data_IF_757627087892
#
_entry.id   IF_757627087892
#
_cell.length_a   1.000
_cell.length_b   1.000
_cell.length_c   1.000
_cell.angle_alpha   90.00
_cell.angle_beta   90.00
_cell.angle_gamma   90.00
#
_symmetry.space_group_name_H-M   'P 1'
#
loop_
_entity.id
_entity.type
_entity.pdbx_description
1 polymer ?
#
# COMPACT_ATOMS: atom_id res chain seq x y z
N UNK A 1 -30.70 18.61 9.02
CA UNK A 1 -29.71 17.41 8.26
C UNK A 1 -28.70 17.80 8.84
N UNK A 2 -27.67 17.09 9.63
CA UNK A 2 -26.25 17.20 9.91
C UNK A 2 -25.48 17.02 8.88
N UNK A 3 -25.05 18.06 8.18
CA UNK A 3 -24.16 18.04 6.93
C UNK A 3 -22.66 17.81 7.48
N UNK A 4 -21.83 16.78 7.07
CA UNK A 4 -20.41 16.91 7.27
C UNK A 4 -20.02 18.42 6.97
N UNK A 5 -18.98 19.22 7.70
CA UNK A 5 -18.08 20.27 7.16
C UNK A 5 -17.26 20.06 6.10
N UNK A 6 -16.88 20.65 5.47
CA UNK A 6 -16.29 20.71 4.25
C UNK A 6 -14.52 20.39 4.73
N UNK A 7 -14.07 20.72 5.38
CA UNK A 7 -13.09 19.69 6.35
C UNK A 7 -13.21 18.29 6.60
N UNK A 8 -14.28 17.55 6.34
CA UNK A 8 -14.35 16.15 6.37
C UNK A 8 -14.28 15.57 5.07
N UNK A 9 -14.31 13.94 4.93
CA UNK A 9 -14.07 13.87 3.97
C UNK A 9 -15.09 13.31 3.32
N UNK A 10 -16.28 13.12 3.55
CA UNK A 10 -17.92 12.89 3.79
C UNK A 10 -18.33 14.49 2.70
N UNK A 11 -17.81 15.71 3.50
CA UNK A 11 -18.22 17.04 3.72
C UNK A 11 -17.25 17.65 2.19
N UNK A 12 -16.57 16.99 1.73
CA UNK A 12 -15.80 17.10 1.04
C UNK A 12 -16.03 15.80 -0.63
N UNK A 13 -17.40 15.06 -0.12
CA UNK A 13 -17.42 14.68 -1.27
C UNK A 13 -16.22 13.19 -1.67
N UNK A 14 -15.41 13.30 -1.16
CA UNK A 14 -13.85 12.38 -1.31
C UNK A 14 -14.18 10.86 -0.70
N UNK A 15 -15.40 10.58 0.27
CA UNK A 15 -15.46 9.61 1.07
C UNK A 15 -15.37 8.01 0.11
N UNK A 16 -16.18 7.50 -0.52
CA UNK A 16 -15.63 6.58 -1.36
C UNK A 16 -14.53 6.21 -2.06
N UNK A 17 -14.28 7.61 -2.62
CA UNK A 17 -12.72 7.61 -3.64
C UNK A 17 -11.76 7.02 -2.49
N UNK A 18 -11.80 7.99 -1.19
CA UNK A 18 -10.49 7.72 -0.12
C UNK A 18 -10.70 6.30 0.24
N UNK A 19 -11.64 5.16 0.66
CA UNK A 19 -12.23 4.32 0.63
C UNK A 19 -11.80 3.45 -0.08
N UNK A 20 -11.47 3.10 -1.41
CA UNK A 20 -11.03 2.33 -2.81
C UNK A 20 -9.39 2.49 -2.43
N UNK A 21 -9.09 3.98 -2.62
CA UNK A 21 -7.93 3.82 -2.59
C UNK A 21 -6.82 3.44 -1.21
N UNK A 22 -7.55 3.42 0.02
CA UNK A 22 -7.42 2.73 0.92
C UNK A 22 -6.84 1.29 0.87
N UNK A 23 -8.32 0.40 0.27
CA UNK A 23 -8.87 -0.72 0.66
C UNK A 23 -7.74 -1.15 -0.42
N UNK A 24 -7.37 -0.47 -1.48
CA UNK A 24 -6.44 -1.15 -2.76
C UNK A 24 -5.23 -1.22 -1.94
N UNK A 25 -4.54 -0.33 -1.02
CA UNK A 25 -3.07 -0.32 -1.04
C UNK A 25 -3.07 -1.28 -0.08
N UNK A 26 -4.35 -1.43 1.01
CA UNK A 26 -4.60 -2.95 1.91
C UNK A 26 -4.11 -4.23 1.09
N UNK A 27 -4.60 -4.32 -0.12
CA UNK A 27 -4.18 -5.54 -0.64
C UNK A 27 -3.06 -5.45 -1.14
N UNK A 28 -2.53 -4.61 -1.81
CA UNK A 28 -1.02 -4.53 -2.57
C UNK A 28 -0.20 -4.68 -1.02
N UNK A 29 -0.31 -4.49 0.54
CA UNK A 29 0.42 -4.63 1.09
C UNK A 29 0.76 -6.08 1.24
N UNK A 30 -0.77 -6.92 1.17
CA UNK A 30 -0.34 -8.43 1.57
C UNK A 30 0.64 -9.36 0.65
N UNK A 31 1.08 -8.06 -0.94
CA UNK A 31 1.73 -9.24 -1.30
C UNK A 31 2.68 -7.72 -2.09
N UNK A 32 3.70 -7.54 -1.66
CA UNK A 32 4.11 -6.37 -1.98
C UNK A 32 5.32 -6.47 -3.20
N UNK A 33 6.20 -7.81 -3.27
CA UNK A 33 7.15 -8.04 -4.09
C UNK A 33 5.84 -8.59 -5.50
N UNK A 34 4.74 -8.35 -5.51
CA UNK A 34 3.85 -9.03 -6.63
C UNK A 34 3.60 -7.25 -7.10
N UNK A 35 3.79 -6.31 -6.50
CA UNK A 35 3.47 -5.02 -7.01
C UNK A 35 4.50 -4.19 -8.42
N UNK A 36 4.20 -4.98 -9.68
CA UNK A 36 4.50 -4.43 -10.85
C UNK A 36 4.50 -2.65 -10.65
N UNK A 37 4.97 -2.22 -12.25
CA UNK A 37 4.89 -0.63 -13.01
C UNK A 37 3.38 -0.65 -12.80
N UNK A 38 2.64 -1.54 -13.45
CA UNK A 38 1.31 -1.62 -13.67
C UNK A 38 0.60 -0.74 -12.80
N UNK A 39 0.39 -2.06 -11.28
CA UNK A 39 -0.10 -1.69 -10.39
C UNK A 39 0.45 -0.15 -9.36
N UNK A 40 1.31 0.14 -9.55
CA UNK A 40 1.61 1.54 -9.17
C UNK A 40 1.13 2.45 -10.03
N UNK A 41 1.13 2.37 -11.38
CA UNK A 41 0.47 3.34 -12.21
C UNK A 41 -1.24 3.81 -12.03
N UNK A 42 -1.73 2.67 -11.81
CA UNK A 42 -3.05 2.18 -11.51
C UNK A 42 -3.38 2.83 -10.20
N UNK A 43 -2.38 2.90 -9.15
CA UNK A 43 -2.92 3.40 -7.48
C UNK A 43 -2.52 4.46 -8.10
N UNK A 44 -1.49 5.30 -8.85
CA UNK A 44 -1.40 6.82 -8.73
C UNK A 44 -2.66 7.26 -9.51
N UNK A 45 -2.84 6.98 -10.34
CA UNK A 45 -4.06 7.31 -11.13
C UNK A 45 -5.09 7.56 -10.43
N UNK A 46 -5.71 6.62 -9.35
CA UNK A 46 -6.48 6.53 -8.51
C UNK A 46 -6.16 8.02 -7.51
N UNK A 47 -5.86 8.35 -7.51
CA UNK A 47 -4.91 9.33 -6.50
C UNK A 47 -5.77 10.54 -7.08
N UNK A 48 -6.57 11.56 -6.00
CA UNK A 48 -7.83 12.71 -6.32
C UNK A 48 -6.32 13.57 -5.71
N UNK A 49 -6.82 15.03 -6.82
CA UNK A 49 -5.75 15.69 -6.80
C UNK A 49 -5.21 16.32 -5.72
N UNK A 50 -5.88 16.19 -4.58
CA UNK A 50 -5.57 16.67 -3.15
C UNK A 50 -4.64 15.68 -2.31
N UNK A 51 -4.54 14.55 -2.48
CA UNK A 51 -4.02 13.62 -2.04
C UNK A 51 -2.54 14.02 -3.01
N UNK A 52 -2.21 13.89 -4.28
CA UNK A 52 -1.56 14.18 -5.21
C UNK A 52 -0.57 15.21 -5.06
N UNK A 53 -1.12 16.54 -4.39
CA UNK A 53 -0.81 18.16 -3.80
C UNK A 53 0.00 17.46 -2.75
N UNK A 54 -1.20 16.69 -1.56
CA UNK A 54 -0.95 16.38 -0.29
C UNK A 54 0.83 15.73 -0.28
N UNK A 55 1.01 14.65 -1.07
CA UNK A 55 1.94 13.83 -1.29
C UNK A 55 3.22 14.68 -1.61
N UNK A 56 2.69 15.40 -2.59
CA UNK A 56 4.19 16.18 -3.04
C UNK A 56 4.69 17.48 -2.42
N UNK A 57 4.16 17.84 -1.38
CA UNK A 57 4.51 19.10 -0.59
C UNK A 57 5.03 18.09 0.65
N UNK A 58 4.68 16.89 1.02
CA UNK A 58 5.49 15.72 2.18
C UNK A 58 6.10 15.27 1.64
N UNK A 59 6.50 14.95 0.28
CA UNK A 59 7.58 13.99 -0.04
C UNK A 59 9.38 14.27 0.30
N UNK A 60 9.49 15.83 0.33
CA UNK A 60 10.72 16.18 1.07
C UNK A 60 10.91 15.32 2.68
N UNK A 61 9.82 15.53 2.75
CA UNK A 61 9.99 14.67 4.67
C UNK A 61 10.27 13.13 4.72
N UNK A 62 9.61 12.58 3.83
CA UNK A 62 9.34 11.05 3.52
C UNK A 62 10.87 10.78 2.75
N UNK A 63 11.31 11.54 2.28
CA UNK A 63 12.57 11.16 0.80
C UNK A 63 13.95 10.61 1.93
N UNK A 64 14.13 11.49 2.98
CA UNK A 64 15.02 11.51 4.26
C UNK A 64 15.16 10.26 4.51
N UNK A 65 14.39 9.56 3.94
CA UNK A 65 14.54 7.66 4.91
C UNK A 65 14.51 6.62 3.84
N UNK A 66 14.79 7.13 2.46
CA UNK A 66 14.42 6.20 1.48
C UNK A 66 16.12 5.92 0.68
N UNK A 67 16.36 6.14 0.73
CA UNK A 67 18.25 6.40 0.68
C UNK A 67 18.38 5.34 0.65
N UNK A 68 18.03 4.19 1.61
CA UNK A 68 18.70 2.80 2.16
C UNK A 68 17.81 1.99 2.45
N UNK A 69 17.70 1.00 1.70
CA UNK A 69 16.91 -0.48 1.83
C UNK A 69 17.32 -1.16 2.47
N UNK A 70 17.15 -0.88 4.21
CA UNK A 70 17.28 -2.33 4.87
C UNK A 70 16.38 -2.97 5.47
N UNK A 71 16.93 -3.89 6.25
CA UNK A 71 15.80 -5.16 6.80
C UNK A 71 15.24 -4.19 8.15
N UNK A 72 15.75 -3.81 9.32
CA UNK A 72 15.40 -2.75 10.33
C UNK A 72 14.57 -1.54 9.88
N UNK A 73 14.43 -1.28 9.04
CA UNK A 73 13.70 -0.05 8.46
C UNK A 73 12.37 -0.64 7.69
N UNK A 74 12.72 -1.83 7.39
CA UNK A 74 11.38 -2.24 6.20
C UNK A 74 10.21 -2.43 7.52
N UNK A 75 11.37 -3.23 8.71
CA UNK A 75 10.16 -3.85 9.74
C UNK A 75 9.53 -2.61 10.32
N UNK A 76 10.32 -1.28 10.41
CA UNK A 76 9.78 -0.15 11.13
C UNK A 76 8.80 -0.19 10.36
N UNK A 77 8.99 -0.08 9.01
CA UNK A 77 7.65 0.45 7.92
C UNK A 77 6.46 -0.58 8.11
N UNK A 78 7.04 -1.83 7.97
CA UNK A 78 5.48 -2.66 8.46
C UNK A 78 4.72 -2.77 10.05
N UNK A 79 5.54 -2.17 10.39
CA UNK A 79 4.74 -1.70 11.62
C UNK A 79 4.09 -0.54 11.77
N UNK A 80 4.65 0.26 11.18
CA UNK A 80 3.48 1.75 10.68
C UNK A 80 3.09 1.45 10.16
N UNK A 81 2.98 0.92 8.90
CA UNK A 81 1.92 0.80 7.98
C UNK A 81 0.33 -0.08 8.94
N UNK A 82 0.98 -1.27 9.53
CA UNK A 82 0.10 -2.30 10.26
C UNK A 82 -0.91 -1.55 11.21
N UNK A 83 -0.41 -0.65 11.78
CA UNK A 83 -0.42 0.52 12.65
C UNK A 83 -1.80 1.70 12.51
N UNK A 84 -1.48 2.33 11.13
CA UNK A 84 -2.46 3.14 10.02
C UNK A 84 -3.55 1.59 10.09
N UNK A 85 -3.27 0.96 9.40
CA UNK A 85 -4.17 0.34 8.55
C UNK A 85 -5.28 -0.57 9.61
N UNK A 86 -4.74 -0.71 11.16
CA UNK A 86 -6.05 -1.06 11.79
C UNK A 86 -7.05 -0.06 12.05
N UNK A 87 -6.95 0.93 11.97
CA UNK A 87 -7.94 1.81 12.64
C UNK A 87 -8.44 2.70 11.38
N UNK A 88 -7.33 2.78 10.17
CA UNK A 88 -8.51 3.02 8.96
C UNK A 88 -8.94 2.14 8.19
N UNK A 89 -8.50 0.61 7.82
CA UNK A 89 -9.02 -0.21 6.97
C UNK A 89 -10.68 -0.50 7.02
N UNK A 90 -11.07 -0.61 8.46
CA UNK A 90 -12.41 -1.45 8.71
C UNK A 90 -13.16 0.09 8.49
N UNK A 91 -13.03 1.74 8.59
CA UNK A 91 -13.47 2.26 7.97
C UNK A 91 -13.56 2.49 7.13
N UNK A 92 -12.77 2.42 6.11
CA UNK A 92 -12.64 2.41 4.08
C UNK A 92 -13.53 1.23 4.32
N UNK A 93 -13.73 0.34 4.68
CA UNK A 93 -14.43 -1.39 4.14
C UNK A 93 -16.07 -1.07 4.87
N UNK A 94 -16.26 -0.19 5.42
CA UNK A 94 -17.38 -0.32 6.39
C UNK A 94 -18.17 1.03 5.46
N UNK A 95 -17.36 2.17 4.52
CA UNK A 95 -17.68 3.07 3.45
C UNK A 95 -18.37 2.52 2.43
N UNK A 96 -17.38 1.37 1.93
CA UNK A 96 -18.15 0.18 0.55
C UNK A 96 -19.23 -0.23 0.82
N UNK A 97 -19.52 -1.16 1.64
CA UNK A 97 -20.56 -1.73 2.38
C UNK A 97 -21.52 -0.62 2.60
N UNK A 98 -21.82 0.29 3.55
CA UNK A 98 -22.49 1.51 3.84
C UNK A 98 -23.29 1.51 2.50
N UNK A 99 -22.06 2.23 1.15
CA UNK A 99 -22.70 2.33 0.09
C UNK A 99 -23.51 1.73 -1.07
N UNK A 100 -22.74 0.08 -0.92
CA UNK A 100 -23.43 -0.69 -1.17
C UNK A 100 -24.79 -0.70 -0.44
N UNK A 101 -25.41 -1.13 0.63
CA UNK A 101 -26.74 -1.26 0.80
C UNK A 101 -27.49 0.17 0.31
N UNK A 102 -27.18 0.55 0.39
CA UNK A 102 -28.15 2.24 -0.28
C UNK A 102 -28.16 2.11 -1.64
N UNK A 103 -27.59 1.19 -2.65
CA UNK A 103 -27.30 1.04 -3.94
C UNK A 103 -28.14 0.01 -4.24
N UNK A 104 -28.51 -1.17 -3.10
CA UNK A 104 -29.16 -2.19 -3.37
C UNK A 104 -30.59 -2.20 -2.80
N UNK A 105 -30.51 -0.94 -2.35
CA UNK A 105 -32.34 -0.27 -2.00
C UNK A 105 -33.67 -0.99 -3.19
N UNK A 106 -32.82 -1.12 -4.65
CA UNK A 106 -33.71 -1.60 -5.34
C UNK A 106 -33.51 -2.99 -5.60
N UNK A 107 -33.04 -4.05 -4.68
CA UNK A 107 -33.04 -5.43 -5.00
C UNK A 107 -32.83 -6.16 -4.13
N UNK A 108 -33.77 -6.57 -2.83
CA UNK A 108 -34.05 -7.63 -1.89
C UNK A 108 -32.91 -7.80 -0.87
N UNK A 109 -34.09 -8.20 0.07
CA UNK A 109 -33.75 -8.00 1.92
C UNK A 109 -33.05 -8.96 2.07
N UNK A 110 -31.67 -9.23 1.63
CA UNK A 110 -30.86 -9.97 2.60
C UNK A 110 -29.97 -9.36 4.14
N UNK A 111 -30.32 -9.90 4.75
CA UNK A 111 -29.62 -9.60 6.39
C UNK A 111 -28.73 -7.80 6.14
N UNK A 112 -29.48 -6.63 6.46
CA UNK A 112 -29.00 -5.41 6.43
C UNK A 112 -28.31 -5.61 7.88
N UNK A 113 -26.95 -5.62 7.68
CA UNK A 113 -25.92 -5.10 8.82
C UNK A 113 -25.94 -3.71 8.91
N UNK A 114 -26.15 -3.12 9.24
CA UNK A 114 -26.79 -1.41 9.36
C UNK A 114 -25.97 -0.92 9.76
N UNK A 115 -24.64 -0.84 8.68
CA UNK A 115 -23.32 -0.33 8.85
C UNK A 115 -23.90 1.75 8.64
N UNK A 116 -23.44 2.64 10.20
CA UNK A 116 -23.86 3.99 10.01
C UNK A 116 -22.69 5.04 9.78
N UNK A 117 -23.06 5.58 9.31
CA UNK A 117 -22.21 6.87 8.72
C UNK A 117 -20.86 7.20 9.61
N UNK A 118 -21.25 7.09 10.93
CA UNK A 118 -20.06 7.19 12.32
C UNK A 118 -18.92 6.06 11.90
N UNK A 119 -19.26 5.03 11.52
CA UNK A 119 -18.34 3.83 11.34
C UNK A 119 -17.45 3.82 9.94
N UNK A 120 -17.88 4.97 9.39
CA UNK A 120 -17.28 5.06 8.16
C UNK A 120 -16.39 6.26 7.82
N UNK A 121 -15.35 6.42 6.94
CA UNK A 121 -14.77 7.79 6.90
C UNK A 121 -15.50 9.19 6.64
N UNK A 122 -16.93 8.86 6.74
CA UNK A 122 -17.40 9.97 6.39
C UNK A 122 -17.12 11.35 7.01
N UNK A 123 -17.15 11.16 8.27
CA UNK A 123 -17.02 12.44 9.25
C UNK A 123 -15.69 12.34 9.21
N UNK A 124 -14.69 11.91 9.19
CA UNK A 124 -13.10 11.74 9.36
C UNK A 124 -12.65 13.30 9.04
N UNK A 125 -11.91 13.70 9.73
CA UNK A 125 -10.56 14.99 9.31
C UNK A 125 -10.03 14.72 8.07
N UNK A 126 -10.12 15.44 7.14
CA UNK A 126 -9.73 14.93 5.78
C UNK A 126 -8.00 15.79 5.56
N UNK A 127 -7.86 16.31 6.01
CA UNK A 127 -6.32 16.48 6.51
C UNK A 127 -5.31 15.46 6.94
N UNK A 128 -5.80 15.21 8.16
CA UNK A 128 -5.45 14.10 9.00
C UNK A 128 -5.55 12.58 7.87
N UNK A 129 -6.62 12.29 7.39
CA UNK A 129 -6.73 11.12 6.79
C UNK A 129 -5.55 11.41 5.39
N UNK A 130 -5.53 12.32 4.50
CA UNK A 130 -4.68 12.83 3.62
C UNK A 130 -3.30 12.70 3.69
N UNK A 131 -2.60 12.70 5.16
CA UNK A 131 -1.69 12.40 5.74
C UNK A 131 -1.33 11.01 5.82
N UNK A 132 -2.00 10.07 6.77
CA UNK A 132 -1.87 8.96 6.71
C UNK A 132 -2.22 8.01 5.44
N UNK A 133 -3.07 8.60 5.04
CA UNK A 133 -3.05 7.77 3.40
C UNK A 133 -1.63 8.24 2.50
N UNK A 134 -0.78 9.37 2.45
CA UNK A 134 0.24 9.65 2.11
C UNK A 134 1.64 8.54 3.03
N UNK A 135 1.27 8.65 4.07
CA UNK A 135 2.29 7.78 4.95
C UNK A 135 2.21 6.20 4.48
N UNK A 136 1.16 5.69 4.29
CA UNK A 136 0.91 4.60 3.62
C UNK A 136 1.21 4.38 2.15
N UNK A 137 1.00 5.05 0.89
CA UNK A 137 1.82 5.37 -0.03
C UNK A 137 3.45 5.27 0.06
N UNK A 138 3.93 5.92 0.35
CA UNK A 138 5.43 5.94 1.11
C UNK A 138 6.16 4.91 1.58
N UNK A 139 5.16 4.39 2.78
CA UNK A 139 5.45 3.08 3.32
C UNK A 139 5.52 1.64 2.00
N UNK A 140 4.45 1.88 1.26
CA UNK A 140 3.96 0.91 1.12
C UNK A 140 5.01 1.05 -0.81
N UNK A 141 5.42 2.37 -1.21
CA UNK A 141 6.35 2.00 -2.44
C UNK A 141 7.76 1.83 -1.50
N UNK A 142 7.96 1.60 -0.08
CA UNK A 142 10.08 1.19 0.36
C UNK A 142 9.61 -0.02 0.25
N UNK A 143 8.30 -0.24 0.81
CA UNK A 143 8.23 -1.93 0.83
C UNK A 143 8.30 -3.01 -0.39
N UNK A 144 7.98 -2.28 -1.14
CA UNK A 144 7.93 -2.49 -2.47
C UNK A 144 9.25 -2.80 -2.90
N UNK A 145 9.77 -1.22 -3.11
CA UNK A 145 11.64 -0.99 -2.91
C UNK A 145 11.82 -2.71 -2.56
N UNK A 146 12.21 -2.78 -1.21
CA UNK A 146 13.18 -3.75 -0.45
C UNK A 146 12.51 -5.38 -0.74
N UNK A 147 11.66 -5.46 -0.75
CA UNK A 147 11.14 -6.89 -1.33
C UNK A 147 11.84 -7.34 -2.64
N UNK A 148 11.54 -6.15 -3.91
CA UNK A 148 11.93 -6.54 -5.11
C UNK A 148 13.98 -6.35 -5.19
N UNK A 149 14.15 -5.50 -4.24
CA UNK A 149 15.39 -5.74 -3.98
C UNK A 149 16.16 -7.30 -3.62
N UNK A 150 15.55 -7.78 -2.32
CA UNK A 150 15.69 -8.74 -1.98
C UNK A 150 15.49 -10.07 -2.36
N UNK A 151 14.45 -10.22 -3.29
CA UNK A 151 14.31 -11.44 -4.51
C UNK A 151 14.96 -11.09 -5.39
N UNK A 152 15.45 -10.25 -6.10
CA UNK A 152 17.14 -9.61 -6.93
C UNK A 152 17.96 -10.44 -6.29
N UNK A 153 18.54 -10.07 -5.25
CA UNK A 153 19.57 -10.76 -4.97
C UNK A 153 19.41 -12.11 -4.63
N UNK A 154 18.14 -13.07 -3.79
CA UNK A 154 17.98 -14.18 -4.06
C UNK A 154 18.11 -15.01 -5.23
N UNK A 155 17.65 -14.20 -6.55
CA UNK A 155 17.56 -14.58 -7.66
C UNK A 155 19.00 -14.96 -8.32
N UNK A 156 20.21 -13.50 -7.96
CA UNK A 156 21.48 -13.47 -8.08
C UNK A 156 21.94 -14.78 -7.32
N UNK A 157 22.11 -15.00 -5.93
CA UNK A 157 22.69 -16.31 -5.36
C UNK A 157 22.20 -17.40 -5.68
N UNK A 158 21.10 -17.68 -6.63
CA UNK A 158 20.47 -19.15 -6.59
C UNK A 158 21.05 -19.12 -8.38
N UNK A 159 21.29 -18.06 -8.98
CA UNK A 159 22.40 -18.21 -10.66
C UNK A 159 23.51 -18.25 -10.02
N UNK A 160 24.30 -18.19 -8.73
CA UNK A 160 25.61 -18.90 -8.68
C UNK A 160 25.10 -20.37 -8.79
N UNK A 161 25.05 -21.03 -9.64
CA UNK A 161 25.45 -22.52 -9.56
C UNK A 161 26.18 -23.02 -9.34
N UNK A 162 25.97 -24.03 -8.40
CA UNK A 162 27.37 -25.03 -7.87
C UNK A 162 27.96 -25.95 -8.86
N UNK A 163 27.05 -25.84 -10.06
CA UNK A 163 27.44 -26.08 -11.59
C UNK A 163 29.10 -25.57 -11.64
N UNK A 164 29.09 -24.30 -11.66
CA UNK A 164 29.63 -23.24 -11.95
C UNK A 164 31.15 -23.17 -11.32
N UNK A 165 31.14 -23.89 -10.07
CA UNK A 165 32.21 -23.64 -9.20
C UNK A 165 32.40 -25.23 -8.94
N UNK A 166 32.32 -26.44 -9.12
CA UNK A 166 32.22 -27.89 -10.00
C UNK A 166 33.10 -28.01 -11.38
N UNK A 167 32.92 -26.88 -12.81
CA UNK A 167 33.16 -27.46 -13.34
C UNK A 167 34.53 -26.22 -13.70
N UNK A 168 34.51 -25.18 -12.89
CA UNK A 168 35.91 -24.63 -12.44
C UNK A 168 37.14 -25.49 -12.05
N UNK A 169 36.29 -26.09 -10.80
CA UNK A 169 37.42 -27.56 -9.91
C UNK A 169 37.50 -28.23 -10.82
N UNK A 170 36.70 -28.62 -11.79
CA UNK A 170 37.26 -29.60 -12.66
C UNK A 170 38.40 -29.10 -13.90
N UNK A 171 38.49 -28.41 -14.30
CA UNK A 171 39.35 -27.39 -15.83
C UNK A 171 40.22 -27.06 -14.45
N UNK A 172 40.32 -26.38 -13.58
CA UNK A 172 41.46 -26.82 -12.60
C UNK A 172 42.17 -28.15 -12.35
N UNK A 173 41.27 -29.00 -11.88
CA UNK A 173 42.02 -30.14 -11.90
C UNK A 173 42.50 -31.19 -13.00
N UNK A 174 42.03 -30.43 -14.61
CA UNK A 174 42.52 -31.23 -15.76
C UNK A 174 44.15 -30.86 -15.68
N UNK A 175 44.42 -29.49 -15.21
CA UNK A 175 45.50 -28.77 -15.63
C UNK A 175 46.89 -28.86 -15.09
N UNK A 176 46.08 -30.07 -14.02
CA UNK A 176 47.25 -30.81 -13.07
C UNK A 176 47.52 -32.11 -13.60
N UNK A 177 47.09 -32.81 -14.36
CA UNK A 177 47.78 -33.95 -14.82
C UNK A 177 48.26 -33.54 -16.34
N UNK A 178 48.94 -32.85 -16.74
CA UNK A 178 50.03 -33.43 -17.84
C UNK A 178 51.48 -33.85 -17.02
#
# INVERSE_FOLDING_TARGET
MVHAPPSTIGGSALALHYANVIIVIEKLLRYPHLVGEEARDDLYQMLPTSLRLSLRTNLKSYVKNLAIYDAPLAHDWKDTLDGILRWLAPLAHNMIRWQSERNFEQHQIVKRTNVLLLQTLYFADRGKTETAICELLVGLNYICRYEHQQNALLDCASSFDFEDCMQWQLQCRASFVD
#
